data_IF_087747882768
#
_entry.id   IF_087747882768
#
_cell.length_a   1.000
_cell.length_b   1.000
_cell.length_c   1.000
_cell.angle_alpha   90.00
_cell.angle_beta   90.00
_cell.angle_gamma   90.00
#
_symmetry.space_group_name_H-M   'P 1'
#
loop_
_entity.id
_entity.type
_entity.pdbx_description
1 polymer ?
#
# COMPACT_ATOMS: atom_id res chain seq x y z
N UNK A 1 34.32 -21.25 22.31
CA UNK A 1 33.45 -21.87 23.16
C UNK A 1 33.51 -20.46 24.52
N UNK A 2 33.10 -19.64 24.59
CA UNK A 2 33.11 -18.25 25.90
C UNK A 2 32.01 -18.55 26.48
N UNK A 3 31.89 -18.82 27.73
CA UNK A 3 30.74 -19.47 28.53
C UNK A 3 30.15 -18.14 29.18
N UNK A 4 29.13 -17.77 28.94
CA UNK A 4 28.33 -16.74 29.19
C UNK A 4 28.32 -16.48 30.37
N UNK A 5 27.99 -15.50 31.31
CA UNK A 5 27.79 -15.23 32.30
C UNK A 5 26.18 -15.76 32.49
N UNK A 6 25.95 -16.29 34.05
CA UNK A 6 24.73 -16.67 33.76
C UNK A 6 23.76 -15.92 34.41
N UNK A 7 22.47 -15.17 33.84
CA UNK A 7 21.37 -14.43 34.08
C UNK A 7 20.65 -15.08 33.52
N UNK A 8 19.61 -15.66 34.76
CA UNK A 8 18.71 -16.20 34.94
C UNK A 8 17.86 -15.55 34.35
N UNK A 9 16.78 -15.83 33.17
CA UNK A 9 15.64 -14.46 33.26
C UNK A 9 14.49 -15.07 34.54
N UNK A 10 14.35 -13.48 34.65
CA UNK A 10 12.59 -13.36 35.90
C UNK A 10 12.02 -14.51 35.66
N UNK A 11 11.76 -14.86 37.12
CA UNK A 11 10.62 -16.15 37.06
C UNK A 11 9.32 -15.14 37.64
N UNK A 12 8.15 -15.59 36.06
CA UNK A 12 6.90 -15.23 35.98
C UNK A 12 6.10 -16.57 36.12
N UNK A 13 5.18 -15.95 36.90
CA UNK A 13 4.36 -17.29 37.88
C UNK A 13 3.70 -18.37 36.57
N UNK A 14 2.85 -17.44 35.37
CA UNK A 14 2.00 -18.46 34.56
C UNK A 14 3.35 -18.72 33.15
N UNK A 15 4.33 -18.72 33.47
CA UNK A 15 5.14 -18.40 32.26
C UNK A 15 6.70 -19.28 32.11
N UNK A 16 7.21 -19.42 31.11
CA UNK A 16 8.61 -19.89 31.19
C UNK A 16 9.55 -19.05 30.09
N UNK A 17 9.72 -18.09 30.60
CA UNK A 17 10.96 -17.71 29.68
C UNK A 17 12.24 -18.14 29.46
N UNK A 18 12.15 -18.11 28.01
CA UNK A 18 13.70 -18.96 27.75
C UNK A 18 14.68 -18.20 26.74
N UNK A 19 14.55 -17.72 25.79
CA UNK A 19 15.36 -16.85 25.14
C UNK A 19 15.21 -15.42 24.55
N UNK A 20 16.50 -14.73 24.88
CA UNK A 20 16.33 -13.00 25.21
C UNK A 20 16.52 -13.05 23.11
N UNK A 21 15.26 -12.27 23.01
CA UNK A 21 15.16 -11.82 21.40
C UNK A 21 15.53 -10.59 21.30
N UNK A 22 15.40 -9.59 22.39
CA UNK A 22 15.99 -8.22 22.10
C UNK A 22 16.19 -7.58 23.73
N UNK A 23 17.25 -6.45 23.43
CA UNK A 23 17.53 -5.34 24.21
C UNK A 23 17.49 -4.31 24.13
N UNK A 24 16.72 -3.54 25.12
CA UNK A 24 16.38 -1.75 25.09
C UNK A 24 16.98 -1.18 26.07
N UNK A 25 17.13 -0.08 25.97
CA UNK A 25 17.64 0.65 27.61
C UNK A 25 16.99 0.92 28.70
N UNK A 26 15.69 0.59 28.42
CA UNK A 26 14.72 0.14 30.14
C UNK A 26 14.11 -1.27 30.11
N UNK A 27 14.40 -2.02 29.05
CA UNK A 27 13.59 -3.24 28.79
C UNK A 27 14.23 -4.49 28.42
N UNK A 28 13.79 -5.41 28.20
CA UNK A 28 14.62 -6.58 27.49
C UNK A 28 13.07 -7.35 27.31
N UNK A 29 13.57 -8.34 26.38
CA UNK A 29 12.16 -9.16 25.64
C UNK A 29 12.66 -10.58 25.58
N UNK A 30 11.93 -11.23 25.78
CA UNK A 30 12.25 -12.86 26.04
C UNK A 30 10.84 -13.36 25.37
N UNK A 31 11.59 -14.93 24.54
CA UNK A 31 10.32 -15.87 24.31
C UNK A 31 10.29 -16.47 25.68
N UNK A 32 8.55 -16.59 25.35
CA UNK A 32 8.03 -17.30 26.72
C UNK A 32 7.30 -18.44 26.09
N UNK A 33 6.83 -19.70 27.32
CA UNK A 33 5.60 -20.07 27.31
C UNK A 33 4.71 -20.33 28.44
N UNK A 34 3.59 -20.42 27.79
CA UNK A 34 2.87 -20.50 29.27
C UNK A 34 2.72 -22.02 29.80
N UNK A 35 3.04 -22.05 30.98
CA UNK A 35 2.74 -23.22 31.74
C UNK A 35 1.62 -23.71 31.58
N UNK A 36 1.46 -24.91 31.44
CA UNK A 36 0.05 -25.90 31.82
C UNK A 36 0.06 -26.33 30.78
N UNK A 37 -1.19 -26.96 29.63
CA UNK A 37 -1.23 -27.39 28.71
C UNK A 37 -1.33 -27.09 27.48
N UNK A 38 -1.17 -25.33 27.62
CA UNK A 38 -1.29 -24.92 26.41
C UNK A 38 0.34 -24.62 25.92
N UNK A 39 0.62 -24.96 24.79
CA UNK A 39 1.16 -25.01 23.73
C UNK A 39 1.57 -23.11 22.92
N UNK A 40 0.95 -22.41 23.95
CA UNK A 40 1.24 -21.10 23.66
C UNK A 40 2.52 -20.42 23.84
N UNK A 41 2.96 -19.63 22.81
CA UNK A 41 4.15 -18.85 22.47
C UNK A 41 4.00 -17.65 22.55
N UNK A 42 4.53 -16.38 24.10
CA UNK A 42 4.09 -15.37 23.97
C UNK A 42 6.21 -14.92 23.49
N UNK A 43 5.60 -12.86 23.14
CA UNK A 43 7.25 -12.43 23.71
C UNK A 43 6.37 -11.59 25.09
N UNK A 44 7.39 -11.96 26.44
CA UNK A 44 7.48 -10.99 27.33
C UNK A 44 8.47 -9.70 27.18
N UNK A 45 7.85 -8.19 27.68
CA UNK A 45 8.66 -7.45 27.60
C UNK A 45 9.08 -6.99 28.94
N UNK A 46 9.81 -7.36 29.70
CA UNK A 46 10.27 -6.89 31.11
C UNK A 46 11.03 -5.51 30.98
N UNK A 47 10.30 -4.74 31.82
CA UNK A 47 10.69 -3.41 32.25
C UNK A 47 11.20 -3.47 34.11
N UNK A 48 11.98 -3.28 34.12
CA UNK A 48 12.87 -2.88 35.52
C UNK A 48 12.05 -1.75 36.19
N UNK A 49 11.55 -1.91 37.15
CA UNK A 49 11.02 -0.54 38.13
C UNK A 49 12.40 0.45 38.62
N UNK A 50 12.83 -0.43 39.07
CA UNK A 50 14.31 0.73 39.34
C UNK A 50 15.14 1.76 38.29
N UNK A 51 14.74 1.54 37.17
CA UNK A 51 15.46 2.12 35.54
C UNK A 51 14.55 3.18 35.41
N UNK A 52 13.26 3.13 35.74
CA UNK A 52 12.44 4.17 35.66
C UNK A 52 12.42 5.32 35.82
N UNK A 53 13.07 6.23 35.04
CA UNK A 53 12.41 7.91 35.32
C UNK A 53 11.07 8.29 35.43
N UNK A 54 10.31 9.46 36.02
CA UNK A 54 8.91 10.20 35.99
C UNK A 54 8.81 10.10 34.20
N UNK A 55 9.33 10.63 33.71
CA UNK A 55 9.05 10.83 31.84
C UNK A 55 8.86 9.36 31.52
N UNK A 56 9.70 8.05 31.69
CA UNK A 56 9.91 6.68 31.27
C UNK A 56 8.67 6.00 31.71
N UNK A 57 8.08 6.21 33.21
CA UNK A 57 6.87 5.93 33.58
C UNK A 57 5.76 6.26 32.98
N UNK A 58 5.71 7.53 32.67
CA UNK A 58 4.23 8.47 32.06
C UNK A 58 4.41 7.82 30.45
N UNK A 59 5.72 7.23 30.08
CA UNK A 59 5.97 6.89 28.66
C UNK A 59 5.06 5.21 28.59
N UNK A 60 5.56 4.32 29.60
CA UNK A 60 5.39 3.12 29.89
C UNK A 60 3.85 3.14 30.23
N UNK A 61 2.89 3.80 30.74
CA UNK A 61 1.67 4.05 31.20
C UNK A 61 0.75 3.93 30.09
N UNK A 62 1.35 5.05 29.15
CA UNK A 62 0.17 5.34 27.97
C UNK A 62 0.79 4.20 27.00
N UNK A 63 1.95 3.99 26.97
CA UNK A 63 1.98 2.37 26.21
C UNK A 63 0.95 1.54 26.49
N UNK A 64 0.82 0.70 27.64
CA UNK A 64 0.20 0.53 28.37
C UNK A 64 -1.40 0.46 28.37
N UNK A 65 -1.89 2.09 28.38
CA UNK A 65 -2.97 2.23 28.17
C UNK A 65 -3.12 1.92 26.68
N UNK A 66 -2.78 2.61 25.11
CA UNK A 66 -2.63 2.48 24.45
C UNK A 66 -3.22 0.89 24.02
N UNK A 67 -2.12 -0.12 23.88
CA UNK A 67 -1.64 -1.02 24.04
C UNK A 67 -3.05 -1.95 24.53
N UNK A 68 -3.96 -1.92 25.63
CA UNK A 68 -5.28 -2.42 25.86
C UNK A 68 -6.28 -1.69 25.14
N UNK A 69 -6.66 -0.90 24.19
CA UNK A 69 -7.38 -0.58 23.03
C UNK A 69 -6.99 -0.46 22.12
N UNK A 70 -6.16 -1.73 21.12
CA UNK A 70 -5.66 -1.18 20.48
C UNK A 70 -5.55 -3.26 19.79
N UNK A 71 -6.39 -3.44 18.56
CA UNK A 71 -6.74 -4.58 18.77
C UNK A 71 -7.27 -4.72 16.93
N UNK A 72 -5.75 -5.25 16.09
CA UNK A 72 -5.87 -5.39 14.68
C UNK A 72 -4.91 -6.50 14.06
N UNK A 73 -5.63 -6.95 13.07
CA UNK A 73 -4.11 -8.08 12.43
C UNK A 73 -2.97 -7.96 12.13
N UNK A 74 -2.55 -6.09 11.72
CA UNK A 74 -1.38 -5.88 11.68
C UNK A 74 -0.40 -4.71 13.05
N UNK A 75 -1.61 -4.74 14.08
CA UNK A 75 -0.76 -4.26 15.44
C UNK A 75 -0.41 -5.69 16.26
N UNK A 76 0.76 -6.03 17.02
CA UNK A 76 0.90 -6.98 17.94
C UNK A 76 -0.01 -6.61 19.14
N UNK A 77 -0.80 -7.70 19.80
CA UNK A 77 -1.40 -7.67 20.49
C UNK A 77 -1.04 -7.93 21.54
N UNK A 78 -0.83 -6.77 22.70
CA UNK A 78 -0.81 -7.17 24.52
C UNK A 78 -2.24 -8.15 24.71
N UNK A 79 -1.65 -9.32 25.46
CA UNK A 79 -2.34 -10.38 25.66
C UNK A 79 -2.59 -10.38 27.22
N UNK A 80 -2.20 -9.71 28.21
CA UNK A 80 -1.54 -9.76 29.51
C UNK A 80 -1.02 -8.83 29.82
N UNK A 81 -0.86 -8.35 31.40
CA UNK A 81 -0.08 -6.93 31.50
C UNK A 81 0.28 -7.29 33.45
N UNK A 82 1.26 -8.21 33.56
CA UNK A 82 1.51 -8.43 35.13
C UNK A 82 2.79 -7.87 35.59
N UNK A 83 3.06 -7.60 37.14
CA UNK A 83 3.85 -6.84 37.50
C UNK A 83 4.21 -7.82 39.41
N UNK A 84 5.51 -7.35 39.30
CA UNK A 84 6.16 -7.87 40.79
C UNK A 84 6.76 -7.07 41.61
N UNK A 85 7.72 -7.38 42.64
CA UNK A 85 8.24 -5.99 43.60
C UNK A 85 8.93 -5.50 42.59
N UNK A 86 9.64 -5.94 41.60
CA UNK A 86 10.83 -5.29 40.83
C UNK A 86 10.65 -4.79 39.44
N UNK A 87 9.79 -5.61 38.84
CA UNK A 87 9.56 -5.75 37.44
C UNK A 87 7.90 -5.43 36.67
N UNK A 88 8.04 -5.13 35.73
CA UNK A 88 6.97 -5.13 35.35
C UNK A 88 7.31 -5.84 33.66
N UNK A 89 5.57 -6.48 33.50
CA UNK A 89 5.68 -7.18 32.30
C UNK A 89 4.59 -7.26 30.98
N UNK A 90 4.58 -7.15 30.16
CA UNK A 90 3.89 -7.29 29.22
C UNK A 90 4.41 -8.41 27.93
N UNK A 91 3.06 -8.99 28.03
CA UNK A 91 2.93 -10.33 27.86
C UNK A 91 2.00 -9.67 26.19
N UNK A 92 2.76 -10.09 25.12
CA UNK A 92 2.51 -9.98 23.68
C UNK A 92 2.67 -10.98 23.19
N UNK A 93 1.89 -10.73 21.77
CA UNK A 93 1.80 -11.85 20.71
C UNK A 93 3.00 -12.21 20.15
N UNK A 94 3.37 -13.57 19.87
CA UNK A 94 4.70 -14.02 19.56
C UNK A 94 4.65 -13.77 17.69
N UNK A 95 5.99 -13.21 17.22
CA UNK A 95 5.69 -12.79 15.93
C UNK A 95 6.79 -13.93 15.56
N UNK A 96 7.06 -15.12 14.66
CA UNK A 96 7.94 -16.05 14.49
C UNK A 96 8.88 -15.68 13.75
N UNK A 97 8.21 -14.83 12.78
CA UNK A 97 9.34 -13.83 11.42
C UNK A 97 10.43 -12.96 11.70
N UNK A 98 10.91 -12.77 12.69
CA UNK A 98 11.47 -11.98 12.99
C UNK A 98 10.64 -9.78 13.12
N UNK A 99 11.78 -9.13 12.72
CA UNK A 99 11.75 -8.07 11.83
C UNK A 99 12.33 -7.96 10.68
N UNK A 100 10.73 -6.38 10.04
CA UNK A 100 11.30 -6.19 9.01
C UNK A 100 13.05 -5.60 8.08
N UNK A 101 13.23 -5.33 9.45
CA UNK A 101 15.04 -5.01 9.02
C UNK A 101 15.37 -6.31 8.50
N UNK A 102 15.76 -7.30 9.35
CA UNK A 102 16.48 -8.51 9.07
C UNK A 102 15.88 -9.05 7.48
N UNK A 103 14.30 -8.89 7.57
CA UNK A 103 13.73 -9.53 6.25
C UNK A 103 14.05 -9.05 5.22
N UNK A 104 14.22 -7.06 4.99
CA UNK A 104 15.14 -6.18 4.02
C UNK A 104 16.48 -6.63 3.78
N UNK A 105 17.13 -7.01 4.89
CA UNK A 105 18.77 -7.06 4.57
C UNK A 105 18.98 -8.30 4.18
N UNK A 106 18.15 -9.32 4.49
CA UNK A 106 18.76 -10.78 3.91
C UNK A 106 18.40 -10.68 2.69
N UNK A 107 17.35 -10.21 1.66
CA UNK A 107 16.70 -9.91 0.03
C UNK A 107 18.26 -8.76 -0.22
N UNK A 108 18.23 -7.88 0.27
CA UNK A 108 18.94 -6.56 -0.06
C UNK A 108 18.09 -5.60 -0.67
N UNK A 109 17.12 -6.13 -1.41
CA UNK A 109 16.00 -4.90 -1.98
C UNK A 109 14.77 -5.85 -1.72
N UNK A 110 13.63 -5.18 -1.81
CA UNK A 110 12.00 -6.28 -2.06
C UNK A 110 11.59 -5.42 -3.51
N UNK A 111 10.99 -6.17 -4.45
CA UNK A 111 10.47 -6.41 -5.18
C UNK A 111 9.19 -4.95 -5.17
N UNK A 112 9.06 -4.20 -6.29
CA UNK A 112 7.68 -3.46 -5.54
C UNK A 112 6.82 -4.08 -5.03
N UNK A 113 6.23 -5.27 -6.48
CA UNK A 113 5.19 -5.82 -5.70
C UNK A 113 4.59 -6.73 -4.48
N UNK A 114 6.12 -6.97 -3.47
CA UNK A 114 6.28 -7.42 -2.31
C UNK A 114 6.11 -6.09 -1.52
N UNK A 115 6.79 -4.95 -1.61
CA UNK A 115 6.29 -3.25 -0.89
C UNK A 115 5.37 -2.68 -1.18
N UNK A 116 5.12 -3.14 -1.52
CA UNK A 116 3.45 -2.68 -1.81
C UNK A 116 2.23 -3.34 -1.12
N UNK A 117 2.42 -4.81 -0.91
CA UNK A 117 1.57 -5.37 -0.31
C UNK A 117 2.05 -4.96 1.43
N UNK A 118 3.31 -5.28 1.69
CA UNK A 118 4.06 -4.62 2.88
C UNK A 118 3.20 -3.28 3.51
N UNK A 119 3.09 -2.43 2.18
CA UNK A 119 3.11 -0.93 2.40
C UNK A 119 1.43 -1.19 3.18
N UNK A 120 0.53 -1.97 2.17
CA UNK A 120 -0.84 -1.75 2.75
C UNK A 120 -1.32 -2.42 3.72
N UNK A 121 -0.97 -3.35 4.05
CA UNK A 121 -0.73 -3.76 5.77
C UNK A 121 -0.20 -2.71 6.50
N UNK A 122 0.87 -1.93 6.35
CA UNK A 122 1.34 -0.97 7.44
C UNK A 122 0.18 0.22 7.25
N UNK A 123 -0.15 0.72 5.67
CA UNK A 123 -1.54 1.66 6.03
C UNK A 123 -2.52 1.40 6.36
N UNK A 124 -2.78 0.17 6.44
CA UNK A 124 -4.29 -0.73 7.41
C UNK A 124 -3.89 -0.26 8.79
N UNK A 125 -2.89 -1.04 9.69
CA UNK A 125 -2.72 -0.56 10.74
C UNK A 125 -2.78 0.92 10.89
N UNK A 126 -1.67 2.11 10.37
CA UNK A 126 -1.76 3.68 10.38
C UNK A 126 -3.42 3.73 10.32
N UNK A 127 -3.94 3.46 9.56
CA UNK A 127 -5.27 3.98 9.32
C UNK A 127 -6.44 3.60 10.82
N UNK A 128 -6.32 2.89 11.30
CA UNK A 128 -6.77 2.36 12.46
C UNK A 128 -6.32 3.01 13.86
N UNK A 129 -5.05 3.20 13.71
CA UNK A 129 -4.35 3.89 14.56
C UNK A 129 -4.86 5.80 14.42
N UNK A 130 -4.63 6.01 13.25
CA UNK A 130 -5.34 7.51 12.93
C UNK A 130 -6.25 7.74 13.29
N UNK A 131 -7.33 7.00 13.12
CA UNK A 131 -9.00 7.23 13.38
C UNK A 131 -8.93 7.07 14.83
N UNK A 132 -8.23 6.87 15.55
CA UNK A 132 -8.10 6.55 17.40
C UNK A 132 -7.62 7.86 17.70
N UNK A 133 -6.70 8.79 17.26
CA UNK A 133 -5.82 9.55 17.01
C UNK A 133 -4.54 9.30 17.73
N UNK A 134 -4.15 7.83 17.34
CA UNK A 134 -2.98 7.60 18.02
C UNK A 134 -1.58 7.71 16.82
N UNK A 135 -0.75 7.97 17.21
CA UNK A 135 0.47 8.30 16.67
C UNK A 135 1.74 7.29 17.29
N UNK A 136 2.29 6.91 16.37
CA UNK A 136 3.36 5.69 16.87
C UNK A 136 4.85 6.35 17.35
N UNK A 137 5.15 7.65 16.53
CA UNK A 137 6.01 8.33 16.43
C UNK A 137 7.69 7.70 16.53
N UNK A 138 7.99 6.45 16.67
CA UNK A 138 9.04 5.46 15.97
C UNK A 138 8.27 4.35 15.01
N UNK A 139 8.06 4.25 14.13
CA UNK A 139 8.49 3.89 12.88
C UNK A 139 9.70 3.42 11.87
N UNK A 140 9.74 2.50 11.93
CA UNK A 140 11.12 1.46 11.49
C UNK A 140 11.11 0.13 11.37
N UNK A 141 11.46 -0.20 10.34
CA UNK A 141 11.44 -1.98 9.95
C UNK A 141 11.88 -2.77 11.22
N UNK A 142 12.63 -2.01 12.24
CA UNK A 142 13.01 -2.52 13.62
C UNK A 142 11.63 -3.02 14.15
N UNK A 143 10.67 -2.07 14.37
CA UNK A 143 9.19 -2.08 15.09
C UNK A 143 8.15 -3.10 14.57
N UNK A 144 8.44 -3.48 13.06
CA UNK A 144 7.12 -4.33 12.06
C UNK A 144 8.05 -5.44 12.45
N UNK A 145 7.18 -6.27 12.94
CA UNK A 145 7.27 -8.12 13.35
C UNK A 145 7.04 -9.04 11.98
N UNK A 146 7.13 -9.77 12.09
CA UNK A 146 6.77 -10.95 10.74
C UNK A 146 6.02 -12.08 11.13
N UNK A 147 4.65 -12.25 11.36
CA UNK A 147 4.16 -13.51 11.46
C UNK A 147 3.49 -14.33 10.59
N UNK A 148 4.43 -15.40 9.57
CA UNK A 148 4.22 -15.98 8.51
C UNK A 148 3.85 -14.71 7.06
N UNK A 149 3.19 -14.13 6.76
CA UNK A 149 3.10 -13.69 5.93
C UNK A 149 2.46 -11.99 6.36
N UNK A 150 1.77 -11.55 7.26
CA UNK A 150 1.43 -10.73 8.09
C UNK A 150 2.74 -9.88 8.95
N UNK A 151 2.72 -8.70 8.39
CA UNK A 151 3.16 -7.65 9.12
C UNK A 151 2.47 -7.10 10.30
N UNK A 152 3.27 -6.97 11.41
CA UNK A 152 2.45 -6.30 12.78
C UNK A 152 3.27 -5.25 13.51
N UNK A 153 2.97 -3.94 13.57
CA UNK A 153 3.03 -3.31 14.32
C UNK A 153 3.76 -3.12 15.79
N UNK A 154 4.70 -3.46 15.83
CA UNK A 154 5.10 -3.14 17.27
C UNK A 154 5.79 -2.16 18.25
N UNK A 155 6.26 -2.32 19.85
CA UNK A 155 7.05 -1.38 20.60
C UNK A 155 6.27 0.09 20.02
N UNK A 156 5.25 0.28 21.35
CA UNK A 156 4.46 1.57 21.43
C UNK A 156 4.96 2.37 22.52
N UNK A 157 6.22 2.12 22.69
CA UNK A 157 6.83 3.06 24.11
C UNK A 157 6.94 4.59 23.62
N UNK A 158 6.89 4.49 22.29
CA UNK A 158 6.74 6.20 22.13
C UNK A 158 5.47 6.59 21.89
N UNK A 159 4.48 6.27 21.59
CA UNK A 159 3.30 6.62 20.91
C UNK A 159 2.48 7.17 21.72
N UNK A 160 1.45 7.89 21.26
CA UNK A 160 1.20 9.08 21.98
C UNK A 160 -0.74 9.02 21.47
N UNK A 161 -1.42 9.62 22.13
CA UNK A 161 -2.63 10.72 21.90
C UNK A 161 -2.44 11.72 21.15
N UNK A 162 -2.74 11.98 19.98
CA UNK A 162 -2.68 13.34 18.89
C UNK A 162 -3.87 13.53 18.42
N UNK A 163 -4.59 14.42 18.65
CA UNK A 163 -5.37 15.27 17.72
C UNK A 163 -4.67 15.64 16.53
N UNK A 164 -5.56 15.90 15.55
CA UNK A 164 -5.20 16.65 14.50
C UNK A 164 -4.49 18.45 14.81
N UNK A 165 -5.08 18.75 15.92
CA UNK A 165 -4.43 20.04 16.25
C UNK A 165 -3.92 19.86 17.68
N UNK A 166 -2.78 19.03 17.72
CA UNK A 166 -1.74 18.44 18.77
C UNK A 166 -0.86 18.92 17.99
N UNK A 167 0.10 19.54 19.00
CA UNK A 167 1.55 19.88 18.57
C UNK A 167 2.67 18.96 19.46
N UNK A 168 3.57 18.66 19.08
CA UNK A 168 4.26 18.27 20.31
C UNK A 168 5.68 18.82 19.77
N UNK A 169 7.00 18.99 20.99
CA UNK A 169 8.27 19.26 20.92
C UNK A 169 9.68 18.49 21.23
N UNK A 170 9.07 17.76 22.13
CA UNK A 170 9.77 16.26 22.78
C UNK A 170 10.16 15.29 21.84
N UNK A 171 11.64 15.21 21.41
CA UNK A 171 12.61 14.41 20.48
C UNK A 171 11.75 12.87 20.94
N UNK A 172 11.52 12.35 19.50
CA UNK A 172 11.01 11.02 20.25
C UNK A 172 11.69 9.86 18.43
N UNK A 173 11.86 8.95 18.87
CA UNK A 173 12.22 8.11 17.71
C UNK A 173 13.57 7.83 17.45
N UNK A 174 13.92 7.11 15.95
CA UNK A 174 14.93 6.70 15.84
C UNK A 174 15.37 7.80 14.42
N UNK A 175 16.74 8.56 14.68
CA UNK A 175 17.03 9.44 13.87
C UNK A 175 16.74 9.27 12.27
N UNK A 176 17.36 7.93 12.20
CA UNK A 176 17.16 7.52 10.38
C UNK A 176 15.84 7.42 9.66
N UNK A 177 14.82 7.39 10.91
CA UNK A 177 13.28 7.31 10.13
C UNK A 177 12.35 8.91 10.71
N UNK A 178 13.07 9.22 11.57
CA UNK A 178 12.46 11.13 11.97
C UNK A 178 12.47 12.04 10.90
N UNK A 179 11.16 12.74 10.48
CA UNK A 179 10.64 13.34 9.84
C UNK A 179 11.92 14.90 10.25
N UNK A 180 12.52 15.49 9.63
CA UNK A 180 13.02 16.39 8.96
C UNK A 180 12.63 17.72 10.04
N UNK A 181 11.38 18.38 10.20
CA UNK A 181 10.99 19.16 10.85
C UNK A 181 10.52 18.40 12.81
N UNK A 182 11.17 17.10 12.92
CA UNK A 182 11.21 16.89 14.68
C UNK A 182 12.56 17.23 15.15
N UNK A 183 13.45 17.52 13.94
CA UNK A 183 15.25 17.81 14.30
C UNK A 183 15.34 19.48 14.05
N UNK A 184 14.82 20.01 13.17
CA UNK A 184 14.64 21.15 12.62
C UNK A 184 14.40 22.17 13.21
N UNK A 185 12.42 21.87 13.76
CA UNK A 185 11.41 22.83 14.18
C UNK A 185 11.29 22.71 15.50
N UNK A 186 11.52 21.35 16.19
CA UNK A 186 11.26 20.77 17.16
C UNK A 186 9.40 20.87 17.56
N UNK A 187 8.76 21.07 16.61
CA UNK A 187 7.72 21.30 17.06
C UNK A 187 6.98 20.01 15.39
N UNK A 188 5.89 19.47 15.35
CA UNK A 188 5.70 18.47 14.66
C UNK A 188 4.39 18.00 15.37
N UNK A 189 3.58 16.98 14.23
CA UNK A 189 2.09 16.29 14.31
C UNK A 189 2.28 15.38 13.88
N UNK A 190 1.05 14.64 13.60
CA UNK A 190 0.88 13.06 13.18
C UNK A 190 1.56 12.84 12.22
N UNK A 191 1.76 13.63 11.18
CA UNK A 191 2.35 13.60 9.69
C UNK A 191 3.89 13.16 10.10
N UNK A 192 4.37 13.13 10.87
CA UNK A 192 5.89 12.53 10.92
C UNK A 192 5.82 11.21 11.02
N UNK A 193 4.28 10.45 11.26
CA UNK A 193 4.46 8.53 10.86
C UNK A 193 4.37 8.59 9.11
N UNK A 194 4.16 9.66 8.61
CA UNK A 194 4.09 9.50 7.23
C UNK A 194 5.35 9.65 6.36
N UNK A 195 6.22 10.55 7.23
CA UNK A 195 7.40 10.79 6.71
C UNK A 195 7.98 8.97 7.03
N UNK A 196 8.33 8.67 8.17
CA UNK A 196 8.94 6.93 8.70
C UNK A 196 8.26 6.74 7.46
N UNK A 197 7.05 5.87 7.12
CA UNK A 197 7.02 5.01 6.28
C UNK A 197 7.51 5.70 5.19
N UNK A 198 7.47 6.39 4.59
CA UNK A 198 8.15 6.78 3.25
C UNK A 198 9.74 6.18 3.21
N UNK A 199 10.34 6.07 4.69
CA UNK A 199 11.50 5.98 5.14
C UNK A 199 11.58 4.10 4.37
N UNK A 200 10.77 3.99 5.08
CA UNK A 200 10.28 2.66 5.10
C UNK A 200 10.43 1.74 3.89
N UNK A 201 9.21 2.70 3.13
CA UNK A 201 9.26 2.32 1.40
C UNK A 201 10.77 2.26 0.69
N UNK A 202 11.06 2.96 1.11
CA UNK A 202 12.24 3.78 -0.05
C UNK A 202 13.88 2.79 0.27
N UNK A 203 13.89 2.43 2.08
CA UNK A 203 14.90 1.27 2.37
C UNK A 203 14.16 -0.18 1.35
N UNK A 204 12.88 -0.60 1.90
CA UNK A 204 12.12 -1.57 1.07
C UNK A 204 12.75 -1.74 -0.45
N UNK A 205 12.93 -0.65 -1.17
CA UNK A 205 12.79 -0.79 -2.86
C UNK A 205 14.40 -0.39 -2.97
N UNK A 206 14.94 0.20 -1.92
CA UNK A 206 16.65 0.52 -2.63
C UNK A 206 17.68 -0.14 -1.59
N UNK A 207 17.10 -1.36 -0.42
CA UNK A 207 18.32 -1.51 0.56
C UNK A 207 18.59 -0.93 1.64
N UNK A 208 18.86 0.39 1.26
CA UNK A 208 19.08 1.56 2.47
C UNK A 208 18.25 2.76 2.58
N UNK A 209 18.36 3.32 3.91
CA UNK A 209 17.39 4.95 4.07
C UNK A 209 17.88 5.81 3.22
N UNK A 210 17.08 6.78 2.77
CA UNK A 210 17.80 7.93 2.16
C UNK A 210 19.09 8.76 2.88
N UNK A 211 18.85 8.93 4.34
CA UNK A 211 19.74 9.52 4.71
C UNK A 211 20.93 8.42 5.09
N UNK A 212 20.88 7.50 5.30
CA UNK A 212 21.98 6.22 4.97
C UNK A 212 23.42 7.32 5.32
N UNK A 213 24.00 7.26 6.67
CA UNK A 213 25.11 8.06 7.12
C UNK A 213 26.07 7.26 7.62
N UNK A 214 27.56 7.81 7.51
CA UNK A 214 28.67 6.65 8.40
C UNK A 214 29.20 7.30 9.75
N UNK A 215 28.28 8.55 9.90
CA UNK A 215 28.31 9.53 10.89
C UNK A 215 27.15 10.00 11.75
N UNK A 216 27.01 10.33 12.83
CA UNK A 216 25.50 10.95 13.26
C UNK A 216 25.49 12.52 12.97
N UNK A 217 27.29 13.05 12.74
CA UNK A 217 26.93 14.76 11.95
C UNK A 217 26.56 14.75 10.61
N UNK A 218 26.83 13.54 9.79
CA UNK A 218 27.16 13.51 8.66
C UNK A 218 24.51 13.20 8.37
N UNK A 219 24.48 12.49 8.99
CA UNK A 219 22.97 11.94 9.61
C UNK A 219 22.03 13.29 9.66
N UNK A 220 22.43 14.21 10.61
CA UNK A 220 21.85 15.41 10.87
C UNK A 220 22.43 16.75 9.83
N UNK A 221 23.53 16.64 9.21
CA UNK A 221 23.69 17.62 7.95
C UNK A 221 22.37 17.37 7.05
N UNK A 222 22.30 16.07 6.37
CA UNK A 222 21.45 15.56 5.54
C UNK A 222 19.88 15.63 6.06
N UNK A 223 19.64 15.68 7.24
CA UNK A 223 18.70 16.07 7.70
C UNK A 223 18.44 17.65 7.75
N UNK A 224 19.43 18.60 7.93
CA UNK A 224 19.05 19.63 7.82
C UNK A 224 18.98 20.21 6.71
N UNK A 225 19.70 19.54 5.45
CA UNK A 225 19.42 20.15 4.14
C UNK A 225 18.20 20.36 4.10
N UNK A 226 17.99 21.32 2.70
CA UNK A 226 16.97 21.83 2.11
C UNK A 226 17.05 20.73 0.95
N UNK A 227 17.97 20.08 0.19
CA UNK A 227 17.68 19.32 -0.84
C UNK A 227 16.24 18.00 -0.74
N UNK A 228 16.06 17.88 -1.86
CA UNK A 228 14.77 17.12 -1.91
C UNK A 228 15.23 15.31 -2.13
N UNK A 229 15.09 14.63 -1.61
CA UNK A 229 15.28 13.20 -1.95
C UNK A 229 15.20 12.89 -3.34
N UNK A 230 16.39 12.43 -3.74
CA UNK A 230 16.61 11.77 -5.07
C UNK A 230 16.21 10.23 -4.90
N UNK A 231 15.25 9.50 -5.77
CA UNK A 231 15.39 8.34 -6.60
C UNK A 231 16.87 8.07 -6.64
N UNK A 232 17.58 6.57 -6.59
CA UNK A 232 18.61 6.42 -7.30
C UNK A 232 18.72 6.19 -8.59
N UNK A 233 19.93 6.57 -9.70
CA UNK A 233 19.70 6.72 -10.76
C UNK A 233 19.81 5.32 -11.83
N UNK A 234 18.60 5.33 -12.77
CA UNK A 234 18.29 4.25 -12.91
C UNK A 234 17.38 2.87 -11.89
N UNK A 235 16.72 3.80 -10.83
CA UNK A 235 15.68 3.51 -10.07
C UNK A 235 14.77 2.57 -10.77
N UNK A 236 14.29 1.40 -10.99
CA UNK A 236 12.80 0.80 -11.90
C UNK A 236 11.85 0.43 -11.22
N UNK A 237 11.08 1.93 -10.73
CA UNK A 237 9.36 1.49 -10.00
C UNK A 237 8.68 1.96 -11.25
N UNK A 238 7.40 1.67 -10.81
CA UNK A 238 6.19 1.91 -11.23
C UNK A 238 5.84 3.97 -10.94
N UNK A 239 5.50 4.26 -12.36
CA UNK A 239 4.48 6.08 -11.75
C UNK A 239 3.93 5.87 -10.57
N UNK A 240 3.74 5.22 -9.97
CA UNK A 240 2.57 5.81 -9.21
C UNK A 240 3.47 5.13 -7.73
N UNK A 241 4.29 4.23 -7.36
CA UNK A 241 5.21 4.16 -6.39
C UNK A 241 6.09 5.24 -6.55
N UNK A 242 7.03 5.91 -7.56
CA UNK A 242 7.42 7.17 -7.38
C UNK A 242 6.69 8.42 -6.69
N UNK A 243 5.65 8.67 -7.65
CA UNK A 243 4.51 9.65 -6.87
C UNK A 243 4.26 9.55 -5.39
N UNK A 244 3.75 8.08 -4.94
CA UNK A 244 3.47 8.21 -3.65
C UNK A 244 5.03 8.64 -2.70
N UNK A 245 5.92 8.16 -3.32
CA UNK A 245 7.21 7.61 -2.62
C UNK A 245 7.47 9.56 -1.97
N UNK A 246 7.67 10.05 -3.42
CA UNK A 246 7.77 11.29 -3.20
C UNK A 246 7.37 12.38 -2.58
N UNK A 247 5.94 12.34 -2.76
CA UNK A 247 4.77 12.86 -1.56
C UNK A 247 5.32 12.42 0.07
N UNK A 248 5.08 11.64 0.20
CA UNK A 248 5.76 10.90 1.49
C UNK A 248 7.12 11.76 2.13
N UNK A 249 8.04 11.89 1.34
CA UNK A 249 9.37 12.08 1.23
C UNK A 249 9.63 13.68 1.33
N UNK A 250 8.28 14.48 1.18
CA UNK A 250 8.57 15.94 1.04
C UNK A 250 8.82 16.63 2.59
N UNK A 251 9.66 17.46 3.05
CA UNK A 251 10.21 17.69 3.69
C UNK A 251 9.50 18.62 4.59
N UNK A 252 8.37 19.61 3.82
CA UNK A 252 7.49 20.60 4.47
C UNK A 252 6.38 19.48 4.55
N UNK A 253 6.35 19.28 5.88
CA UNK A 253 4.94 18.83 5.81
C UNK A 253 3.42 19.41 5.99
N UNK A 254 3.60 20.60 5.16
CA UNK A 254 2.31 21.17 4.82
C UNK A 254 2.65 20.73 3.51
N UNK A 255 3.27 20.46 2.71
CA UNK A 255 3.00 19.83 1.35
C UNK A 255 3.15 18.52 1.20
N UNK A 256 3.53 17.77 1.90
CA UNK A 256 3.67 16.03 2.63
C UNK A 256 1.83 15.75 2.48
N UNK A 257 1.89 14.35 1.68
CA UNK A 257 1.09 13.85 1.45
C UNK A 257 0.25 13.47 2.41
N UNK A 258 -1.24 14.18 2.93
CA UNK A 258 -2.01 13.83 3.83
C UNK A 258 -2.41 12.33 4.18
N UNK A 259 -2.76 12.03 5.48
CA UNK A 259 -3.80 10.68 5.72
C UNK A 259 -4.29 10.18 5.02
N UNK A 260 -4.92 10.91 4.45
CA UNK A 260 -6.34 10.54 3.26
C UNK A 260 -6.35 10.35 1.94
N UNK A 261 -5.29 11.54 1.39
CA UNK A 261 -4.91 11.40 0.59
C UNK A 261 -3.74 9.77 0.43
N UNK A 262 -3.20 9.38 1.30
CA UNK A 262 -2.10 8.24 1.36
C UNK A 262 -2.95 7.02 1.35
N UNK A 263 -3.96 6.88 2.23
CA UNK A 263 -4.84 5.74 2.17
C UNK A 263 -5.67 5.76 0.94
N UNK A 264 -5.86 6.80 0.12
CA UNK A 264 -6.33 6.76 -1.37
C UNK A 264 -5.72 6.44 -2.49
N UNK A 265 -4.20 6.22 -2.23
CA UNK A 265 -3.44 6.37 -3.12
C UNK A 265 -3.53 5.34 -3.73
N UNK A 266 -3.31 5.61 -5.01
CA UNK A 266 -3.21 4.42 -6.21
C UNK A 266 -2.25 3.43 -6.09
N UNK A 267 -1.03 3.49 -5.63
CA UNK A 267 -0.02 2.54 -5.19
C UNK A 267 -0.75 1.99 -4.11
N UNK A 268 -1.14 2.57 -3.04
CA UNK A 268 -1.31 1.69 -1.38
C UNK A 268 -2.23 1.14 -2.14
N UNK A 269 -4.07 1.72 -2.59
CA UNK A 269 -4.86 0.74 -3.09
C UNK A 269 -5.56 -0.19 -1.67
N UNK A 270 -5.65 0.47 -0.54
CA UNK A 270 -6.78 0.21 0.30
C UNK A 270 -7.94 -1.08 -0.24
N UNK A 271 -8.67 -0.21 -0.79
CA UNK A 271 -10.14 -0.67 -1.83
C UNK A 271 -10.14 -2.17 -2.05
N UNK A 272 -8.62 -2.52 -2.97
CA UNK A 272 -8.24 -3.90 -3.36
C UNK A 272 -7.83 -5.04 -1.68
N UNK A 273 -7.41 -4.48 -1.02
CA UNK A 273 -6.60 -5.12 -0.16
C UNK A 273 -7.55 -6.55 0.26
N UNK A 274 -7.18 -7.57 0.64
CA UNK A 274 -7.85 -8.60 0.40
C UNK A 274 -8.38 -8.70 2.04
N UNK A 275 -9.64 -8.62 2.39
CA UNK A 275 -10.75 -8.31 3.30
C UNK A 275 -11.45 -9.30 3.23
N UNK A 276 -12.40 -10.14 4.45
CA UNK A 276 -13.49 -10.21 4.26
C UNK A 276 -14.35 -9.32 3.40
N UNK A 277 -14.88 -8.34 3.99
CA UNK A 277 -15.28 -7.59 3.13
C UNK A 277 -15.21 -7.18 1.51
N UNK A 278 -14.37 -7.12 1.44
CA UNK A 278 -13.22 -7.28 -0.25
C UNK A 278 -13.77 -7.91 -1.07
N UNK A 279 -13.62 -9.73 -0.35
CA UNK A 279 -14.11 -11.02 -0.66
C UNK A 279 -15.75 -11.10 -1.27
N UNK A 280 -16.17 -10.63 0.06
CA UNK A 280 -17.78 -10.57 -0.24
C UNK A 280 -18.30 -9.49 -1.70
N UNK A 281 -17.73 -8.64 -1.45
CA UNK A 281 -17.92 -7.78 -2.70
C UNK A 281 -17.41 -8.05 -3.87
N UNK A 282 -16.45 -8.90 -4.29
CA UNK A 282 -16.08 -9.57 -5.09
C UNK A 282 -17.08 -10.43 -5.81
N UNK A 283 -17.57 -11.37 -4.45
CA UNK A 283 -18.24 -12.08 -5.09
C UNK A 283 -19.62 -11.59 -5.90
N UNK A 284 -19.59 -10.48 -5.01
CA UNK A 284 -21.64 -9.71 -5.36
C UNK A 284 -21.27 -9.16 -6.80
N UNK A 285 -20.10 -8.89 -7.20
CA UNK A 285 -19.77 -8.39 -8.37
C UNK A 285 -20.19 -9.45 -10.11
N UNK A 286 -19.36 -10.53 -9.57
CA UNK A 286 -19.41 -11.60 -10.03
C UNK A 286 -20.70 -11.89 -10.07
N UNK A 287 -21.12 -12.26 -9.24
CA UNK A 287 -23.37 -12.39 -9.55
C UNK A 287 -23.61 -11.79 -10.24
N UNK A 288 -23.47 -10.71 -10.37
CA UNK A 288 -24.24 -9.23 -11.23
C UNK A 288 -23.20 -9.74 -12.82
N UNK A 289 -22.11 -9.38 -13.01
CA UNK A 289 -21.20 -9.93 -14.57
C UNK A 289 -22.02 -11.37 -15.11
N UNK A 290 -22.21 -12.10 -13.98
CA UNK A 290 -22.82 -12.96 -14.98
C UNK A 290 -24.00 -13.15 -15.54
N UNK A 291 -24.80 -12.60 -14.33
CA UNK A 291 -26.28 -11.91 -14.80
C UNK A 291 -25.99 -10.81 -15.86
N UNK A 292 -25.14 -10.16 -16.31
CA UNK A 292 -25.43 -8.87 -17.32
C UNK A 292 -24.51 -9.94 -18.39
N UNK A 293 -23.85 -11.06 -18.41
CA UNK A 293 -23.48 -12.08 -19.52
C UNK A 293 -24.58 -12.68 -20.20
N UNK A 294 -25.39 -12.94 -19.26
CA UNK A 294 -26.56 -13.80 -19.60
C UNK A 294 -27.67 -12.86 -20.59
N UNK A 295 -28.33 -11.49 -20.02
CA UNK A 295 -28.47 -10.57 -20.40
C UNK A 295 -28.24 -10.19 -22.02
N UNK A 296 -27.23 -10.57 -22.28
CA UNK A 296 -26.53 -10.35 -23.79
C UNK A 296 -25.65 -8.38 -23.79
N UNK A 297 -25.34 -8.23 -22.61
CA UNK A 297 -25.18 -6.74 -22.04
C UNK A 297 -23.39 -6.69 -21.62
N UNK A 298 -22.87 -7.21 -22.87
CA UNK A 298 -21.09 -7.53 -22.78
C UNK A 298 -20.40 -6.74 -22.14
N UNK A 299 -20.66 -5.29 -22.54
CA UNK A 299 -19.83 -4.63 -22.35
C UNK A 299 -20.17 -4.30 -20.45
N UNK A 300 -20.97 -4.12 -20.04
CA UNK A 300 -21.56 -4.24 -18.61
C UNK A 300 -20.77 -5.71 -17.56
N UNK A 301 -21.15 -6.63 -18.34
CA UNK A 301 -20.58 -8.13 -17.76
C UNK A 301 -19.32 -8.15 -17.91
N UNK A 302 -18.32 -7.33 -18.74
CA UNK A 302 -16.91 -7.09 -18.90
C UNK A 302 -15.97 -6.23 -17.59
N UNK A 303 -17.24 -4.84 -17.62
CA UNK A 303 -16.40 -4.47 -16.67
C UNK A 303 -16.67 -4.49 -15.03
N UNK A 304 -18.21 -5.50 -14.91
CA UNK A 304 -18.27 -6.39 -13.72
C UNK A 304 -16.99 -7.29 -13.51
N UNK A 305 -16.84 -8.32 -14.24
CA UNK A 305 -16.24 -9.27 -14.23
C UNK A 305 -14.73 -8.63 -14.24
N UNK A 306 -14.02 -7.50 -14.76
CA UNK A 306 -12.83 -6.98 -14.38
C UNK A 306 -12.54 -6.10 -13.20
N UNK A 307 -13.32 -5.54 -12.45
CA UNK A 307 -13.75 -4.80 -10.99
C UNK A 307 -13.90 -6.01 -10.18
N UNK A 308 -14.52 -7.02 -10.28
CA UNK A 308 -14.30 -8.40 -9.59
C UNK A 308 -13.15 -8.88 -9.35
N UNK A 309 -12.51 -8.83 -10.91
CA UNK A 309 -10.45 -9.20 -10.87
C UNK A 309 -10.06 -8.46 -9.84
N UNK A 310 -9.92 -7.37 -9.76
CA UNK A 310 -8.89 -6.05 -8.90
C UNK A 310 -9.46 -7.04 -7.23
N UNK A 311 -10.18 -7.33 -7.15
CA UNK A 311 -10.22 -7.95 -5.46
C UNK A 311 -9.91 -9.02 -5.61
N UNK A 312 -10.17 -10.12 -6.59
CA UNK A 312 -10.01 -12.01 -6.22
C UNK A 312 -8.01 -11.71 -6.47
N UNK A 313 -7.68 -11.20 -7.42
CA UNK A 313 -6.18 -11.32 -7.28
C UNK A 313 -5.57 -11.42 -6.47
N UNK A 314 -5.26 -9.77 -5.58
CA UNK A 314 -5.03 -9.48 -4.61
C UNK A 314 -5.27 -11.06 -3.35
N UNK A 315 -6.27 -11.31 -3.27
CA UNK A 315 -6.70 -12.55 -2.41
C UNK A 315 -6.20 -13.80 -2.59
N UNK A 316 -5.23 -14.24 -3.40
CA UNK A 316 -4.48 -15.11 -4.06
C UNK A 316 -3.14 -15.42 -3.41
N UNK A 317 -2.70 -14.14 -3.14
CA UNK A 317 -1.24 -13.75 -2.69
C UNK A 317 -1.28 -13.91 -0.89
N UNK A 318 -2.67 -14.01 -0.47
CA UNK A 318 -3.18 -13.34 1.58
C UNK A 318 -3.38 -14.95 1.70
N UNK A 319 -4.32 -15.76 0.63
CA UNK A 319 -4.28 -16.94 1.16
C UNK A 319 -3.49 -17.73 1.54
N UNK A 320 -3.47 -18.28 2.92
CA UNK A 320 -2.17 -19.18 3.04
C UNK A 320 -2.82 -20.84 2.83
N UNK A 321 -3.63 -20.65 3.26
CA UNK A 321 -4.40 -22.36 2.84
C UNK A 321 -3.95 -22.55 1.35
N UNK A 322 -3.10 -24.01 1.09
CA UNK A 322 -2.95 -23.92 -0.37
C UNK A 322 -4.10 -24.30 -0.96
N UNK A 323 -5.49 -25.27 -0.46
CA UNK A 323 -6.22 -26.30 -1.23
C UNK A 323 -7.15 -24.93 -1.53
N UNK A 324 -6.70 -23.63 -0.73
CA UNK A 324 -8.10 -22.52 -0.81
C UNK A 324 -7.64 -21.85 -1.83
N UNK A 325 -6.52 -21.66 -1.92
CA UNK A 325 -5.26 -21.14 -2.89
C UNK A 325 -5.26 -21.17 -4.38
N UNK A 326 -5.32 -22.42 -4.53
CA UNK A 326 -5.48 -23.39 -5.66
C UNK A 326 -6.91 -23.07 -5.70
N UNK A 327 -7.88 -23.80 -5.20
CA UNK A 327 -9.37 -23.10 -5.77
C UNK A 327 -9.69 -21.63 -6.00
N UNK A 328 -8.96 -20.57 -5.35
CA UNK A 328 -9.12 -19.33 -5.64
C UNK A 328 -8.74 -19.00 -7.32
N UNK A 329 -7.69 -19.64 -7.17
CA UNK A 329 -6.53 -20.03 -8.59
C UNK A 329 -7.07 -20.37 -10.08
N UNK A 330 -8.38 -21.20 -9.36
CA UNK A 330 -9.06 -21.56 -10.78
C UNK A 330 -10.33 -21.13 -10.79
N UNK A 331 -11.02 -20.13 -9.98
CA UNK A 331 -12.09 -19.71 -10.22
C UNK A 331 -11.01 -18.27 -10.80
N UNK A 332 -10.57 -17.57 -10.62
CA UNK A 332 -9.86 -16.43 -11.00
C UNK A 332 -9.67 -16.52 -12.48
N UNK A 333 -8.76 -18.12 -12.81
CA UNK A 333 -8.89 -18.39 -14.07
C UNK A 333 -9.80 -18.55 -15.14
N UNK A 334 -11.15 -19.12 -14.71
CA UNK A 334 -12.06 -18.88 -15.20
C UNK A 334 -12.61 -17.61 -15.71
N UNK A 335 -13.02 -16.91 -14.58
CA UNK A 335 -13.11 -15.04 -15.04
C UNK A 335 -12.55 -14.62 -15.43
N UNK A 336 -11.25 -14.47 -15.49
CA UNK A 336 -9.94 -13.96 -16.67
C UNK A 336 -10.48 -14.51 -17.80
N UNK A 337 -10.84 -15.96 -18.44
CA UNK A 337 -10.74 -16.62 -19.60
C UNK A 337 -11.93 -15.84 -19.91
N UNK A 338 -13.22 -15.46 -19.46
CA UNK A 338 -14.56 -15.21 -19.19
C UNK A 338 -14.61 -13.77 -20.02
N UNK A 339 -13.55 -12.86 -19.25
CA UNK A 339 -14.05 -11.22 -19.06
C UNK A 339 -12.62 -11.14 -20.64
N UNK A 340 -11.37 -12.11 -21.31
CA UNK A 340 -10.95 -12.28 -22.52
C UNK A 340 -12.31 -12.53 -23.64
N UNK A 341 -13.00 -13.57 -23.14
CA UNK A 341 -14.21 -13.76 -24.60
C UNK A 341 -14.80 -12.42 -24.90
N UNK A 342 -15.26 -12.15 -23.66
CA UNK A 342 -16.38 -11.12 -23.30
C UNK A 342 -15.27 -9.43 -24.11
N UNK A 343 -14.71 -9.52 -23.75
CA UNK A 343 -13.46 -8.06 -24.36
C UNK A 343 -13.40 -8.59 -25.95
N UNK A 344 -12.76 -9.63 -26.60
CA UNK A 344 -13.16 -10.10 -28.38
C UNK A 344 -14.44 -9.40 -28.62
N UNK A 345 -15.77 -9.91 -27.91
CA UNK A 345 -16.95 -9.88 -28.54
C UNK A 345 -17.52 -8.41 -28.32
N UNK A 346 -17.39 -7.36 -27.48
CA UNK A 346 -16.94 -5.77 -27.19
C UNK A 346 -15.75 -5.19 -28.15
N UNK A 347 -15.00 -5.46 -28.35
CA UNK A 347 -13.91 -4.98 -29.63
C UNK A 347 -14.45 -5.38 -30.86
N UNK A 348 -15.32 -6.40 -31.51
CA UNK A 348 -16.45 -6.74 -32.08
C UNK A 348 -17.05 -5.62 -33.15
N UNK A 349 -17.88 -5.52 -31.38
CA UNK A 349 -19.10 -4.44 -31.46
C UNK A 349 -18.33 -3.08 -31.88
N UNK A 350 -17.39 -2.55 -30.91
CA UNK A 350 -17.35 -1.62 -31.04
C UNK A 350 -16.16 -1.20 -32.53
N UNK A 351 -16.14 -2.22 -33.11
CA UNK A 351 -15.46 -1.89 -34.46
C UNK A 351 -16.28 -1.36 -35.40
N UNK A 352 -17.49 -2.12 -35.24
CA UNK A 352 -18.64 -1.33 -36.15
C UNK A 352 -19.46 0.09 -35.68
N UNK A 353 -19.26 0.33 -34.21
CA UNK A 353 -19.98 1.68 -34.02
C UNK A 353 -18.85 2.69 -34.26
N UNK A 354 -17.67 2.54 -34.02
CA UNK A 354 -16.52 3.60 -34.54
C UNK A 354 -16.18 3.08 -35.79
N UNK A 355 -16.72 3.27 -37.07
CA UNK A 355 -16.77 2.77 -38.43
C UNK A 355 -18.12 3.80 -38.90
N UNK A 356 -18.78 4.01 -38.30
CA UNK A 356 -19.77 4.30 -38.09
C UNK A 356 -19.36 6.30 -37.88
N UNK A 357 -19.00 6.14 -36.54
CA UNK A 357 -18.22 7.43 -36.03
C UNK A 357 -17.43 8.03 -36.84
N UNK A 358 -16.85 7.60 -37.85
CA UNK A 358 -15.51 8.17 -38.58
C UNK A 358 -16.29 8.33 -39.77
N UNK A 359 -17.09 8.44 -40.19
CA UNK A 359 -17.99 8.99 -41.02
C UNK A 359 -18.67 10.41 -40.42
N UNK A 360 -19.20 10.59 -39.34
CA UNK A 360 -19.93 11.57 -38.40
C UNK A 360 -18.49 12.68 -38.59
N UNK A 361 -17.47 12.12 -37.67
CA UNK A 361 -16.67 12.86 -37.47
C UNK A 361 -15.93 13.42 -38.82
N UNK A 362 -15.76 12.95 -40.26
CA UNK A 362 -14.95 13.32 -41.24
C UNK A 362 -16.09 14.76 -41.68
N UNK A 363 -17.79 14.99 -41.49
CA UNK A 363 -18.70 15.61 -41.76
C UNK A 363 -18.64 16.65 -40.40
N UNK A 364 -18.23 16.31 -39.42
CA UNK A 364 -18.27 17.45 -38.73
C UNK A 364 -16.45 18.30 -39.31
N UNK A 365 -15.62 17.75 -39.13
CA UNK A 365 -14.56 18.00 -39.38
C UNK A 365 -14.83 18.89 -40.99
N UNK A 366 -15.53 19.15 -41.94
CA UNK A 366 -16.02 19.77 -42.43
C UNK A 366 -16.80 21.10 -42.10
N UNK A 367 -17.38 20.77 -41.38
CA UNK A 367 -18.57 21.78 -40.65
C UNK A 367 -18.07 22.44 -39.74
N UNK A 368 -16.72 22.33 -39.55
CA UNK A 368 -15.19 23.16 -38.62
C UNK A 368 -14.29 23.71 -39.21
N UNK A 369 -14.51 23.97 -40.38
CA UNK A 369 -13.07 24.89 -41.11
C UNK A 369 -13.03 26.30 -40.89
N UNK A 370 -13.89 26.66 -39.89
CA UNK A 370 -14.34 28.52 -39.55
C UNK A 370 -13.42 28.10 -38.31
N UNK A 371 -13.44 27.28 -37.55
CA UNK A 371 -13.32 27.16 -35.99
C UNK A 371 -11.95 26.05 -35.79
N UNK A 372 -10.80 27.39 -35.78
CA UNK A 372 -9.25 26.14 -35.50
C UNK A 372 -9.58 25.63 -34.59
N UNK A 373 -9.75 26.03 -33.26
CA UNK A 373 -9.70 25.40 -31.93
C UNK A 373 -10.33 24.07 -32.10
N UNK A 374 -11.94 23.90 -33.09
CA UNK A 374 -11.95 22.48 -33.10
C UNK A 374 -11.68 21.81 -34.07
N UNK A 375 -11.11 22.43 -34.95
CA UNK A 375 -10.22 21.37 -35.90
C UNK A 375 -8.96 20.99 -35.41
N UNK A 376 -8.23 21.95 -34.34
CA UNK A 376 -7.19 20.89 -33.46
C UNK A 376 -6.99 20.10 -32.49
N UNK A 377 -8.47 19.98 -32.19
CA UNK A 377 -8.94 19.55 -31.44
C UNK A 377 -9.27 17.25 -31.92
N UNK A 378 -10.22 17.69 -32.98
CA UNK A 378 -10.39 16.62 -33.65
C UNK A 378 -9.31 16.03 -34.49
N UNK A 379 -8.14 16.87 -35.18
CA UNK A 379 -7.02 16.20 -35.20
C UNK A 379 -6.23 15.67 -34.24
N UNK A 380 -6.21 15.91 -32.83
CA UNK A 380 -5.82 15.47 -31.53
C UNK A 380 -5.95 14.11 -31.20
N UNK A 381 -8.06 13.50 -31.52
CA UNK A 381 -8.58 12.60 -31.60
C UNK A 381 -8.11 11.89 -32.54
N UNK A 382 -7.77 11.87 -33.65
CA UNK A 382 -7.16 11.33 -35.04
C UNK A 382 -6.09 10.55 -34.61
N UNK A 383 -5.49 11.58 -33.93
CA UNK A 383 -3.75 10.95 -33.78
C UNK A 383 -4.23 9.75 -32.56
N UNK A 384 -4.80 10.26 -31.65
CA UNK A 384 -5.17 9.16 -30.68
C UNK A 384 -5.70 7.88 -31.06
N UNK A 385 -6.96 8.07 -32.35
CA UNK A 385 -7.20 6.92 -32.54
C UNK A 385 -5.64 6.18 -33.56
N UNK A 386 -5.16 6.92 -34.48
CA UNK A 386 -4.17 6.21 -34.57
C UNK A 386 -3.03 5.17 -33.83
N UNK A 387 -2.94 6.05 -32.96
CA UNK A 387 -2.06 5.15 -31.62
C UNK A 387 -2.56 4.20 -31.00
N UNK A 388 -3.99 3.94 -30.69
CA UNK A 388 -4.52 2.73 -30.09
C UNK A 388 -4.49 1.98 -31.56
N UNK A 389 -4.64 2.45 -32.78
CA UNK A 389 -4.33 1.75 -33.44
C UNK A 389 -3.12 0.88 -33.52
N UNK A 390 -2.03 1.44 -33.72
CA UNK A 390 -0.86 0.92 -33.58
C UNK A 390 -0.14 -0.31 -32.91
N UNK A 391 -1.14 -0.30 -31.34
CA UNK A 391 -0.98 -1.02 -30.07
C UNK A 391 0.43 -1.07 -29.63
N UNK A 392 0.82 0.02 -30.25
CA UNK A 392 2.12 0.62 -29.49
C UNK A 392 2.69 0.89 -28.37
N UNK A 393 1.98 1.54 -27.47
CA UNK A 393 1.48 2.57 -26.41
C UNK A 393 0.23 2.78 -26.18
N UNK A 394 -0.29 1.96 -25.44
CA UNK A 394 -1.91 2.18 -24.78
C UNK A 394 -1.75 3.13 -24.16
N UNK A 395 -0.97 3.37 -23.26
CA UNK A 395 -1.09 4.25 -22.07
C UNK A 395 -1.11 6.11 -22.85
N UNK A 396 -0.21 5.89 -23.64
CA UNK A 396 0.38 7.33 -24.29
C UNK A 396 -0.87 7.12 -25.28
N UNK A 397 -1.67 6.80 -25.98
CA UNK A 397 -2.98 6.69 -26.68
C UNK A 397 -4.06 7.17 -25.71
N UNK A 398 -3.87 6.39 -24.46
CA UNK A 398 -4.81 7.25 -23.25
C UNK A 398 -4.34 9.00 -22.84
N UNK A 399 -3.52 8.81 -22.29
CA UNK A 399 -3.04 10.39 -22.38
C UNK A 399 -3.84 11.55 -23.16
N UNK A 400 -3.65 11.22 -24.49
CA UNK A 400 -3.83 11.75 -25.50
C UNK A 400 -5.60 12.09 -26.15
N UNK A 401 -5.94 10.65 -25.13
CA UNK A 401 -7.62 10.93 -25.54
C UNK A 401 -8.04 11.67 -24.54
N UNK A 402 -7.19 11.58 -22.98
CA UNK A 402 -7.54 12.65 -21.75
C UNK A 402 -7.71 14.22 -22.49
N UNK A 403 -6.28 14.37 -22.81
CA UNK A 403 -6.52 16.20 -23.78
C UNK A 403 -7.43 16.13 -24.47
N UNK A 404 -7.37 15.30 -25.61
CA UNK A 404 -8.63 15.94 -26.59
C UNK A 404 -9.85 16.35 -26.25
N UNK A 405 -10.11 15.06 -25.27
CA UNK A 405 -11.47 15.22 -24.36
C UNK A 405 -12.34 16.76 -24.06
N UNK A 406 -10.58 16.75 -23.03
CA UNK A 406 -10.61 18.44 -22.41
C UNK A 406 -10.92 19.59 -22.86
N UNK A 407 -10.37 19.41 -24.25
CA UNK A 407 -10.61 20.25 -25.28
C UNK A 407 -11.70 20.46 -25.96
N UNK A 408 -12.35 19.25 -26.37
CA UNK A 408 -13.74 18.85 -27.05
C UNK A 408 -15.10 19.80 -25.87
N UNK A 409 -14.60 18.77 -24.34
CA UNK A 409 -16.14 19.73 -24.48
C UNK A 409 -15.82 20.84 -23.65
N UNK A 410 -14.88 21.83 -23.46
CA UNK A 410 -14.64 23.09 -23.51
C UNK A 410 -15.65 23.57 -24.74
N UNK A 411 -14.68 23.00 -26.24
CA UNK A 411 -15.34 23.43 -27.32
C UNK A 411 -17.25 22.98 -27.25
N UNK A 412 -17.55 22.00 -26.67
CA UNK A 412 -19.03 21.67 -26.91
C UNK A 412 -19.85 22.59 -26.02
N UNK A 413 -19.56 23.01 -24.94
CA UNK A 413 -19.71 24.25 -23.50
C UNK A 413 -20.36 25.59 -24.84
N UNK A 414 -19.06 26.22 -25.32
CA UNK A 414 -19.31 27.39 -26.19
C UNK A 414 -20.13 27.14 -27.49
N UNK A 415 -20.46 26.06 -27.93
CA UNK A 415 -20.78 25.56 -29.49
C UNK A 415 -22.27 26.07 -29.43
N UNK A 416 -23.28 26.64 -30.31
CA UNK A 416 -24.43 27.00 -30.36
C UNK A 416 -25.24 25.93 -30.83
N UNK A 417 -26.36 25.88 -30.56
CA UNK A 417 -27.74 25.03 -30.59
C UNK A 417 -27.60 24.76 -32.24
N UNK A 418 -27.28 23.17 -32.78
CA UNK A 418 -27.62 22.75 -34.38
C UNK A 418 -27.00 21.78 -34.57
N UNK A 419 -26.76 21.41 -35.60
CA UNK A 419 -26.26 20.19 -36.14
C UNK A 419 -24.66 19.50 -36.53
N UNK A 420 -24.12 20.71 -35.65
CA UNK A 420 -22.82 20.64 -35.45
C UNK A 420 -22.52 20.58 -34.23
N UNK A 421 -23.37 20.85 -33.28
CA UNK A 421 -23.23 20.27 -31.86
C UNK A 421 -23.58 19.24 -31.38
N UNK A 422 -24.58 18.54 -32.29
CA UNK A 422 -25.56 17.31 -32.46
C UNK A 422 -24.27 15.97 -32.48
N UNK A 423 -23.18 16.70 -33.99
CA UNK A 423 -22.10 15.83 -34.72
C UNK A 423 -20.80 15.60 -33.32
N UNK A 424 -20.48 16.99 -32.66
CA UNK A 424 -19.70 17.33 -31.73
C UNK A 424 -20.07 16.03 -30.69
N UNK A 425 -21.28 16.83 -29.70
CA UNK A 425 -21.48 15.89 -28.63
C UNK A 425 -21.64 13.83 -29.05
N UNK A 426 -21.81 13.56 -30.38
CA UNK A 426 -21.58 12.38 -30.61
C UNK A 426 -20.45 11.58 -31.13
N UNK A 427 -19.80 12.46 -31.10
CA UNK A 427 -18.16 12.50 -31.37
C UNK A 427 -16.99 12.44 -29.76
N UNK A 428 -18.04 12.97 -29.17
CA UNK A 428 -17.24 13.01 -27.96
C UNK A 428 -17.43 11.50 -27.08
N UNK A 429 -18.98 11.11 -27.20
CA UNK A 429 -19.43 10.06 -26.62
C UNK A 429 -18.58 8.68 -27.39
N UNK A 430 -18.67 9.00 -28.97
CA UNK A 430 -18.01 7.91 -29.53
C UNK A 430 -15.74 8.00 -28.67
N UNK A 431 -15.71 8.69 -28.45
CA UNK A 431 -14.23 8.56 -27.95
C UNK A 431 -14.19 8.64 -26.55
N UNK A 432 -14.89 8.91 -25.61
CA UNK A 432 -15.09 8.34 -24.47
C UNK A 432 -14.89 7.29 -24.14
N UNK A 433 -16.43 6.76 -25.19
CA UNK A 433 -16.19 5.03 -25.34
C UNK A 433 -15.10 4.23 -25.55
N UNK A 434 -13.79 5.11 -26.14
CA UNK A 434 -12.83 4.11 -26.99
C UNK A 434 -11.66 4.70 -25.33
N UNK A 435 -12.32 5.64 -25.11
CA UNK A 435 -10.73 5.94 -24.02
C UNK A 435 -11.17 4.84 -22.78
N UNK A 436 -12.55 4.44 -22.37
CA UNK A 436 -12.73 3.56 -21.47
C UNK A 436 -12.68 2.43 -21.84
N UNK A 437 -12.84 1.58 -23.14
CA UNK A 437 -12.48 0.29 -23.86
C UNK A 437 -10.81 0.55 -23.43
N UNK A 438 -10.04 1.24 -24.32
CA UNK A 438 -8.60 1.43 -23.73
C UNK A 438 -8.28 1.14 -22.52
N UNK A 439 -8.60 2.04 -21.32
CA UNK A 439 -8.11 1.79 -20.50
C UNK A 439 -8.29 0.63 -19.71
N UNK A 440 -9.93 -0.20 -19.90
CA UNK A 440 -10.00 -1.67 -19.86
C UNK A 440 -8.81 -2.69 -20.01
N UNK A 441 -8.81 -2.20 -21.59
CA UNK A 441 -7.52 -2.80 -22.28
C UNK A 441 -6.48 -3.27 -21.11
N UNK A 442 -5.76 -1.56 -21.02
CA UNK A 442 -4.29 -1.63 -20.29
C UNK A 442 -4.92 -2.45 -18.39
N UNK A 443 -5.87 -2.51 -18.07
CA UNK A 443 -6.15 -2.56 -16.97
C UNK A 443 -5.82 -4.42 -16.94
N UNK A 444 -6.82 -4.89 -17.76
CA UNK A 444 -6.68 -6.25 -17.89
C UNK A 444 -5.34 -7.04 -18.10
N UNK A 445 -4.39 -6.75 -18.64
CA UNK A 445 -3.72 -7.04 -19.44
C UNK A 445 -2.79 -6.73 -18.00
N UNK A 446 -2.37 -5.98 -17.19
CA UNK A 446 -1.95 -5.95 -15.70
C UNK A 446 -2.62 -6.74 -14.44
N UNK A 447 -3.70 -7.08 -15.05
CA UNK A 447 -4.21 -8.25 -13.91
C UNK A 447 -4.29 -9.52 -14.24
N UNK A 448 -4.16 -9.97 -15.70
CA UNK A 448 -3.35 -11.24 -16.56
C UNK A 448 -1.84 -11.74 -15.95
N UNK A 449 -1.26 -10.27 -16.17
CA UNK A 449 0.41 -10.75 -15.39
C UNK A 449 0.23 -10.99 -14.64
N UNK A 450 -0.37 -10.48 -13.24
CA UNK A 450 -0.11 -10.31 -12.06
C UNK A 450 -0.81 -11.73 -11.55
N UNK A 451 -1.73 -12.51 -12.43
CA UNK A 451 -1.92 -13.78 -11.78
C UNK A 451 -1.41 -14.37 -12.87
N UNK A 452 -0.32 -14.50 -14.02
CA UNK A 452 0.54 -15.26 -14.47
C UNK A 452 2.20 -15.59 -13.74
N UNK A 453 2.35 -14.50 -13.38
CA UNK A 453 3.78 -14.30 -12.57
C UNK A 453 4.08 -14.93 -11.60
N UNK A 454 2.60 -15.91 -11.06
CA UNK A 454 2.66 -16.56 -9.71
C UNK A 454 3.08 -17.94 -9.82
N UNK A 455 3.77 -18.07 -11.16
CA UNK A 455 4.84 -19.42 -11.17
C UNK A 455 6.10 -19.38 -10.47
N UNK A 456 6.36 -18.11 -9.97
CA UNK A 456 7.78 -18.20 -9.56
C UNK A 456 7.55 -18.35 -8.06
N UNK A 457 8.47 -19.34 -7.63
CA UNK A 457 8.20 -19.75 -6.19
C UNK A 457 9.20 -19.04 -4.83
N UNK A 458 8.42 -17.89 -5.04
CA UNK A 458 8.61 -17.03 -3.19
C UNK A 458 8.12 -17.68 -2.29
N UNK A 459 6.58 -18.08 -2.43
CA UNK A 459 6.86 -18.70 -1.53
C UNK A 459 6.86 -19.86 -0.45
N UNK A 460 7.57 -20.59 -1.65
CA UNK A 460 8.99 -21.63 -0.91
C UNK A 460 10.41 -20.95 0.05
N UNK A 461 10.59 -19.74 -0.21
CA UNK A 461 11.66 -19.21 0.29
C UNK A 461 11.34 -18.54 2.06
N UNK A 462 10.13 -18.05 1.99
CA UNK A 462 9.35 -18.07 3.29
C UNK A 462 9.40 -19.18 4.26
N UNK A 463 9.02 -20.52 4.16
CA UNK A 463 9.04 -21.65 4.33
C UNK A 463 10.05 -22.20 4.92
N UNK A 464 11.10 -22.19 3.91
CA UNK A 464 12.21 -23.10 3.77
C UNK A 464 13.13 -22.48 4.77
N UNK A 465 13.03 -20.98 5.57
CA UNK A 465 13.89 -20.65 6.45
C UNK A 465 13.07 -20.69 7.55
N UNK A 466 11.79 -21.18 7.89
CA UNK A 466 11.59 -21.77 9.05
C UNK A 466 11.15 -23.13 9.47
N UNK A 467 11.97 -23.60 8.96
CA UNK A 467 12.24 -25.64 9.13
C UNK A 467 13.89 -26.11 8.96
N UNK A 468 14.65 -25.04 9.30
CA UNK A 468 15.69 -25.51 9.60
C UNK A 468 16.43 -24.71 10.27
N UNK A 469 15.85 -25.26 11.73
CA UNK A 469 17.46 -25.37 12.78
C UNK A 469 16.75 -25.38 14.52
#
# INVERSE_FOLDING_TARGET
MASGSGFAPPKLADFILTERLGSGTYATVYKAYRKGDSREVVAVKVVGKKTLNKAATENLLTEIEILKTVRHPHIVQLKDFQWDAENIYLILEWCSGGDLSRFIRSRRILPERVARRFLQQIACALQFLHERNISHLDLKPQNILLSGSALKLADFGFAQYMSPWDEQSVLRGSPLYMAPEMVCRRQYDSRVDLWSVGVILYEALFGRAPFASRSYVELEEKIRSNQPIELPPGARVSKDCRDLLLRLLERNPDARITFAEFFTHPFVDLEHMPSAESLVKAKELVLQAVQKDQEGERSSALSLYCSALEHFVPAIHYETDRQRKDALRQKVSQYVSRAEELKALVASDNRLSFEEARTSRDVLREMSRDQPRLLAALEMASTAIAKEGSGLDDHEALDVYQQCLGELLLVLAAEPQGRRRELLHGEIKSLMSRAEYLKKHIKMQETQRDASLDREPLADSVRSSCCLQ
#
